data_IF_369459675926
#
_entry.id   IF_369459675926
#
_cell.length_a   1.000
_cell.length_b   1.000
_cell.length_c   1.000
_cell.angle_alpha   90.00
_cell.angle_beta   90.00
_cell.angle_gamma   90.00
#
_symmetry.space_group_name_H-M   'P 1'
#
loop_
_entity.id
_entity.type
_entity.pdbx_description
1 polymer ?
#
# COMPACT_ATOMS: atom_id res chain seq x y z
N UNK A 1 -0.25 -11.59 -1.10
CA UNK A 1 0.33 -12.30 -1.66
C UNK A 1 -0.74 -13.80 -1.83
N UNK A 2 -0.56 -14.37 -2.94
CA UNK A 2 -1.01 -15.91 -2.96
C UNK A 2 0.04 -16.75 -2.93
N UNK A 3 -1.17 -17.61 -1.76
CA UNK A 3 0.11 -19.14 -1.64
C UNK A 3 -0.54 -20.21 -2.22
N UNK A 4 -0.18 -20.77 -3.05
CA UNK A 4 -0.85 -21.93 -3.55
C UNK A 4 -0.23 -23.41 -3.77
N UNK A 5 0.89 -23.49 -3.23
CA UNK A 5 1.43 -24.39 -3.49
C UNK A 5 1.29 -25.51 -2.50
N UNK A 6 -0.17 -25.53 -1.38
CA UNK A 6 -0.79 -26.10 -1.02
C UNK A 6 -2.10 -26.90 -1.92
N UNK A 7 -2.27 -26.41 -2.94
CA UNK A 7 -3.17 -26.61 -4.13
C UNK A 7 -2.51 -27.77 -5.31
N UNK A 8 -1.36 -28.13 -4.91
CA UNK A 8 -0.59 -29.04 -5.34
C UNK A 8 -1.33 -30.63 -5.84
N UNK A 9 -1.68 -31.07 -5.18
CA UNK A 9 -2.81 -32.52 -5.24
C UNK A 9 -4.22 -32.04 -6.29
N UNK A 10 -4.40 -30.79 -6.31
CA UNK A 10 -5.86 -30.43 -7.13
C UNK A 10 -5.50 -30.13 -8.33
N UNK A 11 -4.12 -29.00 -8.51
CA UNK A 11 -3.74 -29.04 -9.56
C UNK A 11 -2.90 -29.81 -10.85
N UNK A 12 -2.34 -31.22 -9.81
CA UNK A 12 -2.00 -32.26 -10.60
C UNK A 12 -2.98 -33.24 -11.51
N UNK A 13 -4.51 -32.92 -11.22
CA UNK A 13 -5.63 -33.76 -11.11
C UNK A 13 -6.55 -32.63 -12.07
N UNK A 14 -5.65 -31.53 -12.57
CA UNK A 14 -6.24 -30.66 -13.66
C UNK A 14 -5.89 -30.91 -15.49
N UNK A 15 -6.78 -30.81 -16.23
CA UNK A 15 -6.50 -30.90 -17.27
C UNK A 15 -5.73 -29.78 -18.12
N UNK A 16 -6.82 -28.47 -17.23
CA UNK A 16 -6.49 -26.75 -18.08
C UNK A 16 -6.24 -26.25 -16.52
N UNK A 17 -5.30 -25.06 -16.36
CA UNK A 17 -5.24 -24.35 -15.13
C UNK A 17 -5.15 -23.07 -15.29
N UNK A 18 -5.61 -22.12 -15.69
CA UNK A 18 -5.66 -20.52 -16.27
C UNK A 18 -4.80 -19.75 -14.79
N UNK A 19 -3.91 -19.46 -14.49
CA UNK A 19 -3.28 -18.63 -13.32
C UNK A 19 -2.43 -17.40 -13.35
N UNK A 20 -2.61 -16.95 -14.95
CA UNK A 20 -2.54 -15.70 -15.58
C UNK A 20 -2.85 -14.27 -14.87
N UNK A 21 -2.06 -13.22 -14.81
CA UNK A 21 -3.28 -12.09 -14.22
C UNK A 21 -2.80 -12.36 -12.59
N UNK A 22 -1.70 -12.62 -12.16
CA UNK A 22 -2.00 -12.68 -10.33
C UNK A 22 -0.79 -12.46 -9.76
N UNK A 23 -0.55 -12.68 -8.60
CA UNK A 23 0.63 -12.41 -7.45
C UNK A 23 1.22 -13.58 -6.63
N UNK A 24 1.04 -15.07 -7.81
CA UNK A 24 1.33 -16.18 -7.66
C UNK A 24 3.06 -16.04 -7.37
N UNK A 25 3.57 -16.68 -6.55
CA UNK A 25 5.20 -16.24 -6.34
C UNK A 25 6.22 -17.90 -6.62
N UNK A 26 5.24 -19.08 -6.21
CA UNK A 26 5.92 -20.11 -6.34
C UNK A 26 4.71 -21.17 -7.00
N UNK A 27 5.16 -21.82 -7.74
CA UNK A 27 3.96 -23.08 -7.97
C UNK A 27 4.51 -24.78 -8.01
N UNK A 28 3.88 -25.23 -7.61
CA UNK A 28 4.78 -26.60 -7.58
C UNK A 28 3.52 -27.62 -8.09
N UNK A 29 3.85 -28.77 -9.23
CA UNK A 29 3.29 -29.75 -9.74
C UNK A 29 4.36 -30.91 -9.30
N UNK A 30 3.58 -32.21 -9.68
CA UNK A 30 4.28 -33.39 -9.48
C UNK A 30 4.86 -33.92 -10.88
N UNK A 31 5.79 -34.88 -11.28
CA UNK A 31 5.93 -35.39 -12.36
C UNK A 31 5.00 -36.28 -13.02
N UNK A 32 3.52 -36.51 -12.51
CA UNK A 32 2.40 -37.44 -13.07
C UNK A 32 1.41 -36.31 -13.21
N UNK A 33 1.53 -34.97 -13.31
CA UNK A 33 0.22 -34.05 -13.54
C UNK A 33 -0.36 -34.66 -14.90
N UNK A 34 -1.28 -34.06 -15.12
CA UNK A 34 -2.47 -34.22 -16.36
C UNK A 34 -2.55 -32.96 -17.01
N UNK A 35 -1.78 -31.89 -16.49
CA UNK A 35 -1.76 -30.73 -16.99
C UNK A 35 -1.65 -30.69 -19.10
N UNK A 36 -2.45 -30.63 -19.33
CA UNK A 36 -2.40 -29.88 -21.08
C UNK A 36 -2.37 -28.82 -21.14
N UNK A 37 -2.68 -27.85 -20.76
CA UNK A 37 -3.02 -26.36 -20.90
C UNK A 37 -2.85 -25.82 -19.76
N UNK A 38 -2.06 -24.53 -19.49
CA UNK A 38 -1.30 -23.62 -18.12
C UNK A 38 -1.12 -21.96 -18.42
N UNK A 39 -1.63 -21.34 -18.09
CA UNK A 39 -1.24 -19.64 -18.23
C UNK A 39 -0.56 -19.43 -16.47
N UNK A 40 0.73 -18.83 -17.20
CA UNK A 40 1.50 -18.38 -16.01
C UNK A 40 1.80 -16.52 -16.09
N UNK A 41 1.71 -16.12 -17.40
CA UNK A 41 2.20 -14.87 -17.42
C UNK A 41 1.73 -13.71 -15.98
N UNK A 42 2.32 -12.58 -16.02
CA UNK A 42 1.37 -11.72 -15.58
C UNK A 42 1.30 -11.62 -13.78
N UNK A 43 2.24 -12.68 -13.64
CA UNK A 43 2.46 -13.10 -11.69
C UNK A 43 3.63 -12.56 -11.47
N UNK A 44 3.76 -12.84 -10.26
CA UNK A 44 5.48 -12.26 -9.70
C UNK A 44 6.33 -13.62 -8.78
N UNK A 45 7.14 -14.04 -10.04
CA UNK A 45 7.86 -15.68 -9.71
C UNK A 45 8.92 -15.80 -9.02
N UNK A 46 9.07 -16.46 -8.06
CA UNK A 46 10.51 -16.45 -8.43
C UNK A 46 11.02 -17.18 -9.11
N UNK A 47 12.24 -17.18 -9.10
CA UNK A 47 13.46 -17.89 -10.52
C UNK A 47 13.52 -19.26 -10.28
N UNK A 48 13.64 -19.65 -8.85
CA UNK A 48 14.11 -20.87 -8.44
C UNK A 48 13.03 -21.89 -8.31
N UNK A 49 11.89 -21.48 -7.89
CA UNK A 49 10.70 -21.74 -8.38
C UNK A 49 9.98 -22.14 -10.05
N UNK A 50 10.39 -21.39 -11.17
CA UNK A 50 9.96 -21.42 -12.54
C UNK A 50 10.99 -22.91 -12.45
N UNK A 51 12.29 -22.45 -12.55
CA UNK A 51 13.46 -23.74 -13.02
C UNK A 51 13.06 -24.70 -12.80
N UNK A 52 12.47 -25.14 -11.34
CA UNK A 52 11.61 -26.39 -10.94
C UNK A 52 11.02 -26.56 -11.66
N UNK A 53 9.87 -25.81 -12.11
CA UNK A 53 8.32 -26.44 -12.71
C UNK A 53 9.31 -26.74 -13.81
N UNK A 54 9.60 -26.13 -14.72
CA UNK A 54 9.77 -26.34 -16.09
C UNK A 54 10.62 -27.63 -16.15
N UNK A 55 11.10 -28.39 -15.14
CA UNK A 55 12.30 -29.80 -14.92
C UNK A 55 10.68 -30.53 -15.28
N UNK A 56 9.28 -30.48 -14.10
CA UNK A 56 8.39 -31.02 -14.70
C UNK A 56 7.50 -31.13 -15.72
N UNK A 57 7.50 -30.20 -16.61
CA UNK A 57 6.65 -29.60 -17.44
C UNK A 57 7.41 -30.60 -18.58
N UNK A 58 6.46 -31.44 -19.22
CA UNK A 58 7.22 -32.29 -20.21
C UNK A 58 7.22 -32.17 -21.21
N UNK A 59 6.23 -31.25 -22.24
CA UNK A 59 5.82 -30.49 -23.48
C UNK A 59 4.76 -30.29 -23.29
N UNK A 60 4.86 -29.15 -24.28
CA UNK A 60 3.90 -27.31 -24.39
C UNK A 60 3.12 -27.27 -23.22
N UNK A 61 2.85 -27.03 -21.76
CA UNK A 61 2.01 -26.86 -21.07
C UNK A 61 1.57 -25.53 -21.37
N UNK A 62 2.69 -24.77 -21.23
CA UNK A 62 2.58 -23.32 -20.69
C UNK A 62 2.06 -22.67 -22.12
N UNK A 63 1.08 -22.19 -22.02
CA UNK A 63 0.44 -21.13 -23.10
C UNK A 63 0.97 -19.90 -23.25
N UNK A 64 1.32 -19.15 -22.44
CA UNK A 64 1.62 -17.54 -22.34
C UNK A 64 3.28 -17.70 -22.45
N UNK A 65 3.04 -16.00 -22.09
CA UNK A 65 4.91 -15.88 -22.06
C UNK A 65 4.53 -14.06 -21.26
N UNK A 66 5.37 -13.69 -20.68
CA UNK A 66 5.52 -12.11 -20.33
C UNK A 66 6.50 -11.46 -21.81
N UNK A 67 6.23 -10.13 -21.91
CA UNK A 67 6.96 -9.67 -22.87
C UNK A 67 7.89 -8.92 -22.00
N UNK A 68 7.70 -8.15 -21.19
CA UNK A 68 8.85 -7.18 -19.74
C UNK A 68 8.22 -7.33 -18.64
N UNK A 69 10.11 -7.27 -18.12
CA UNK A 69 9.72 -7.25 -16.88
C UNK A 69 9.90 -5.83 -16.28
N UNK A 70 9.39 -6.10 -14.90
CA UNK A 70 9.80 -4.75 -13.74
C UNK A 70 11.25 -4.82 -13.38
N UNK A 71 11.76 -3.61 -12.54
CA UNK A 71 13.23 -3.97 -12.18
C UNK A 71 13.66 -4.81 -11.59
N UNK A 72 14.82 -5.28 -11.52
CA UNK A 72 15.23 -6.37 -10.52
C UNK A 72 14.63 -7.87 -11.16
N UNK A 73 13.24 -8.04 -11.83
CA UNK A 73 13.14 -8.75 -12.46
C UNK A 73 13.99 -9.20 -14.02
N UNK A 74 13.89 -10.67 -14.28
CA UNK A 74 14.08 -11.11 -15.55
C UNK A 74 13.43 -12.30 -16.11
N UNK A 75 13.50 -12.72 -17.28
CA UNK A 75 13.06 -13.97 -18.13
C UNK A 75 13.26 -14.76 -18.29
N UNK A 76 13.07 -15.75 -17.11
CA UNK A 76 12.95 -17.29 -17.23
C UNK A 76 12.41 -18.03 -17.90
N UNK A 77 12.48 -18.81 -19.26
CA UNK A 77 11.63 -19.39 -19.55
C UNK A 77 10.26 -18.83 -20.28
N UNK A 78 10.38 -17.57 -20.75
CA UNK A 78 9.65 -16.44 -21.46
C UNK A 78 9.06 -16.16 -20.07
N UNK A 79 9.14 -16.09 -18.71
CA UNK A 79 7.92 -15.36 -17.65
C UNK A 79 9.28 -14.72 -16.74
N UNK A 80 8.47 -13.32 -16.35
CA UNK A 80 8.93 -12.39 -15.59
C UNK A 80 9.24 -13.37 -14.09
N UNK A 81 10.30 -12.99 -13.34
CA UNK A 81 10.82 -13.72 -12.01
C UNK A 81 11.96 -12.72 -11.87
N UNK A 82 12.01 -12.66 -10.13
CA UNK A 82 13.23 -11.84 -9.75
C UNK A 82 13.74 -13.40 -8.72
N UNK A 83 15.20 -12.93 -8.44
CA UNK A 83 15.69 -14.20 -7.41
C UNK A 83 15.79 -13.96 -6.59
N UNK A 84 15.72 -14.67 -5.39
CA UNK A 84 15.34 -14.34 -3.89
C UNK A 84 15.65 -15.61 -3.00
N UNK A 85 16.74 -15.76 -2.22
CA UNK A 85 16.46 -16.79 -0.74
C UNK A 85 15.52 -17.22 -0.24
N UNK A 86 14.19 -16.13 0.00
CA UNK A 86 13.34 -16.53 0.71
C UNK A 86 11.93 -15.76 -0.36
N UNK A 87 11.61 -15.80 -1.02
CA UNK A 87 10.60 -15.33 -1.71
C UNK A 87 9.02 -14.66 -1.48
N UNK A 88 8.56 -15.12 -0.86
CA UNK A 88 7.38 -14.71 0.38
C UNK A 88 8.02 -13.45 0.85
N UNK A 89 8.73 -13.63 1.56
CA UNK A 89 9.77 -13.09 2.97
C UNK A 89 10.19 -11.38 1.87
N UNK A 90 10.66 -11.70 0.93
CA UNK A 90 10.99 -10.32 -0.07
C UNK A 90 9.95 -9.64 -0.67
N UNK A 91 8.86 -10.59 -1.27
CA UNK A 91 7.68 -9.72 -1.42
C UNK A 91 6.88 -8.93 -0.65
N UNK A 92 6.46 -9.87 0.96
CA UNK A 92 5.80 -8.87 2.06
C UNK A 92 7.03 -7.41 2.55
N UNK A 93 8.53 -7.89 2.19
CA UNK A 93 8.68 -6.73 2.59
C UNK A 93 8.56 -5.57 1.57
N UNK A 94 8.85 -5.85 0.16
CA UNK A 94 8.04 -4.93 -0.86
C UNK A 94 7.24 -4.69 -0.54
N UNK A 95 5.80 -5.16 -0.32
CA UNK A 95 4.55 -5.10 0.05
C UNK A 95 4.58 -3.66 1.72
N UNK A 96 5.16 -3.95 2.33
CA UNK A 96 5.07 -3.17 3.68
C UNK A 96 6.19 -1.41 3.18
N UNK A 97 7.11 -1.92 2.25
CA UNK A 97 8.09 -0.77 1.75
C UNK A 97 7.18 0.49 0.96
N UNK A 98 6.03 -0.17 0.10
CA UNK A 98 5.26 0.57 -0.69
C UNK A 98 4.36 1.56 -0.12
N UNK A 99 3.81 0.37 1.23
CA UNK A 99 2.69 1.06 2.22
C UNK A 99 3.09 2.18 3.30
N UNK A 100 4.34 1.67 3.62
CA UNK A 100 5.13 2.34 5.15
C UNK A 100 5.39 4.00 4.45
N UNK A 101 5.79 4.25 2.92
CA UNK A 101 5.32 5.51 2.32
C UNK A 101 4.05 6.31 2.10
N UNK A 102 2.94 5.62 2.43
CA UNK A 102 1.79 6.25 2.20
C UNK A 102 1.76 6.40 4.00
N UNK A 103 1.60 5.73 4.78
CA UNK A 103 2.10 6.03 6.33
C UNK A 103 2.72 7.04 6.84
N UNK A 104 4.02 7.51 6.08
CA UNK A 104 4.99 8.14 6.73
C UNK A 104 4.44 9.44 6.06
N UNK A 105 4.11 9.61 4.73
CA UNK A 105 3.08 11.00 4.25
C UNK A 105 2.50 11.02 5.06
N UNK A 106 1.33 10.46 5.82
CA UNK A 106 0.29 10.70 7.03
C UNK A 106 0.68 10.98 8.29
N UNK A 107 1.90 10.50 8.61
CA UNK A 107 2.16 10.98 9.74
C UNK A 107 3.02 12.45 9.36
N UNK A 108 3.66 12.95 8.50
CA UNK A 108 4.05 13.89 8.17
C UNK A 108 3.11 15.55 7.77
N UNK A 109 2.22 15.01 7.58
CA UNK A 109 1.38 15.86 6.98
C UNK A 109 0.24 16.72 9.05
N UNK A 110 0.70 15.50 9.82
CA UNK A 110 0.87 16.00 11.34
C UNK A 110 2.08 16.63 11.74
N UNK A 111 2.62 17.96 11.14
CA UNK A 111 2.62 18.79 12.08
C UNK A 111 2.12 18.61 13.12
N UNK A 112 2.21 17.67 14.00
CA UNK A 112 1.54 17.75 15.32
C UNK A 112 1.64 19.36 16.07
N UNK A 113 0.08 19.88 16.28
CA UNK A 113 -0.08 20.89 16.93
C UNK A 113 0.15 21.18 18.16
N UNK A 114 -0.20 19.48 18.72
CA UNK A 114 0.04 18.89 20.07
C UNK A 114 1.58 19.24 20.48
N UNK A 115 2.68 18.27 19.76
CA UNK A 115 4.11 18.60 20.11
C UNK A 115 4.41 19.91 19.98
N UNK A 116 4.13 21.10 19.22
CA UNK A 116 4.26 22.53 19.75
C UNK A 116 3.57 23.39 20.64
N UNK A 117 2.27 22.86 21.10
CA UNK A 117 1.70 23.29 22.25
C UNK A 117 2.69 22.45 23.41
N UNK A 118 3.15 21.38 23.92
CA UNK A 118 3.66 20.78 24.21
C UNK A 118 5.20 21.17 24.81
N UNK A 119 5.40 21.75 23.69
CA UNK A 119 6.98 22.42 23.55
C UNK A 119 6.83 23.99 24.19
N UNK A 120 5.90 24.58 23.93
CA UNK A 120 5.26 26.04 24.28
C UNK A 120 5.52 25.82 25.99
N UNK A 121 4.36 24.70 26.27
CA UNK A 121 4.14 24.77 27.60
C UNK A 121 5.57 24.61 28.64
N UNK A 122 6.16 23.32 28.20
CA UNK A 122 7.57 23.20 28.36
C UNK A 122 8.31 24.12 28.53
N UNK A 123 8.07 25.27 27.82
CA UNK A 123 8.96 26.45 27.93
C UNK A 123 8.65 27.85 28.54
N UNK A 124 7.44 27.78 28.95
CA UNK A 124 6.48 28.33 29.65
C UNK A 124 6.75 28.17 31.32
N UNK A 125 7.25 26.94 31.47
CA UNK A 125 7.25 26.18 33.12
C UNK A 125 8.64 26.06 32.96
N UNK A 126 9.88 26.16 32.22
CA UNK A 126 11.20 26.24 32.48
C UNK A 126 11.37 27.69 33.19
N UNK A 127 10.71 28.80 32.05
CA UNK A 127 10.90 30.54 32.77
C UNK A 127 10.47 30.70 34.13
N UNK A 128 9.34 29.85 34.76
CA UNK A 128 8.87 29.97 35.78
C UNK A 128 9.44 29.64 36.48
N UNK A 129 10.74 28.64 36.64
CA UNK A 129 11.24 28.13 37.21
C UNK A 129 12.97 27.77 37.61
N UNK A 130 13.46 28.86 36.74
CA UNK A 130 14.89 29.78 36.43
C UNK A 130 15.09 30.67 37.00
N UNK A 131 13.93 31.62 37.06
CA UNK A 131 14.00 33.00 37.12
C UNK A 131 14.21 33.75 38.75
N UNK A 132 14.87 33.80 39.45
CA UNK A 132 15.61 34.44 40.60
C UNK A 132 14.82 35.76 41.07
N UNK A 133 14.24 36.32 40.09
CA UNK A 133 13.50 37.60 39.97
C UNK A 133 11.74 37.30 40.10
N UNK A 134 11.34 37.86 40.81
CA UNK A 134 9.18 37.82 40.73
C UNK A 134 9.27 38.73 39.45
N UNK A 135 9.32 37.84 38.55
CA UNK A 135 8.83 38.62 37.36
C UNK A 135 7.30 38.77 37.24
N UNK A 136 6.99 39.98 37.68
CA UNK A 136 5.30 39.95 37.52
C UNK A 136 5.19 39.80 36.41
N UNK A 137 4.08 38.54 36.60
CA UNK A 137 3.19 37.29 35.87
C UNK A 137 3.52 38.35 34.62
N UNK A 138 4.04 38.26 33.40
CA UNK A 138 3.89 38.99 32.54
C UNK A 138 2.30 39.12 31.60
N UNK A 139 0.75 39.68 31.99
CA UNK A 139 0.00 39.35 31.75
C UNK A 139 -0.35 39.52 30.71
N UNK A 140 0.36 40.30 29.72
CA UNK A 140 0.59 40.26 28.42
C UNK A 140 1.03 38.83 27.51
N UNK A 141 2.21 38.03 27.95
CA UNK A 141 2.22 36.96 27.29
C UNK A 141 1.34 35.85 27.91
N UNK A 142 0.78 36.08 29.16
CA UNK A 142 -0.17 35.06 29.47
C UNK A 142 -1.37 35.15 28.53
N UNK A 143 -1.71 36.26 28.30
CA UNK A 143 -2.77 36.66 27.23
C UNK A 143 -3.19 36.16 25.87
N UNK A 144 -1.22 36.60 25.48
CA UNK A 144 -1.28 36.02 24.03
C UNK A 144 -0.89 34.37 23.97
N UNK A 145 -0.71 34.15 24.89
CA UNK A 145 -0.75 32.45 25.47
C UNK A 145 -2.38 31.47 25.45
N UNK A 146 -3.07 32.39 26.07
CA UNK A 146 -4.37 31.89 26.30
C UNK A 146 -5.12 32.54 24.75
N UNK A 147 -4.94 33.40 23.65
CA UNK A 147 -5.67 33.51 22.99
C UNK A 147 -5.11 32.59 21.63
N UNK A 148 -3.63 31.97 21.29
CA UNK A 148 -3.19 31.10 20.76
C UNK A 148 -4.15 29.95 21.04
N UNK A 149 -4.16 29.50 22.28
CA UNK A 149 -4.92 28.68 22.39
C UNK A 149 -5.99 28.30 22.04
N UNK A 150 -6.86 29.66 22.05
CA UNK A 150 -8.38 29.35 21.68
C UNK A 150 -8.40 29.42 20.21
N UNK A 151 -7.08 29.78 19.65
CA UNK A 151 -7.25 29.98 17.71
C UNK A 151 -6.80 28.58 17.72
N UNK A 152 -6.04 27.90 18.22
CA UNK A 152 -5.65 26.48 17.93
C UNK A 152 -7.19 25.62 18.37
N UNK A 153 -7.79 26.04 19.52
CA UNK A 153 -8.90 24.52 19.56
C UNK A 153 -9.82 25.40 18.09
N UNK A 154 -10.22 26.34 18.24
CA UNK A 154 -11.16 26.82 17.11
C UNK A 154 -10.51 25.77 15.28
N UNK A 155 -9.67 26.31 15.37
CA UNK A 155 -8.91 25.62 14.30
C UNK A 155 -9.20 23.84 14.10
N UNK A 156 -9.13 23.38 14.85
CA UNK A 156 -8.91 21.96 15.36
C UNK A 156 -10.39 21.62 15.47
N UNK A 157 -11.20 22.18 15.92
CA UNK A 157 -12.76 21.42 15.87
C UNK A 157 -13.44 22.02 13.97
N UNK A 158 -12.82 23.07 13.04
CA UNK A 158 -13.11 23.64 12.14
C UNK A 158 -12.63 22.64 10.97
N UNK A 159 -11.20 21.70 11.86
CA UNK A 159 -10.81 20.79 10.93
C UNK A 159 -11.71 19.75 11.09
N UNK A 160 -12.11 19.17 12.04
CA UNK A 160 -12.51 17.51 12.88
C UNK A 160 -14.34 17.48 12.11
N UNK A 161 -14.54 19.25 11.57
CA UNK A 161 -16.06 19.36 11.05
C UNK A 161 -15.72 19.35 9.27
N UNK A 162 -14.86 19.70 8.70
CA UNK A 162 -14.76 19.46 7.67
C UNK A 162 -14.45 18.14 7.09
N UNK A 163 -13.52 17.20 7.87
CA UNK A 163 -13.44 16.02 7.50
C UNK A 163 -14.99 15.12 7.64
N UNK A 164 -15.49 15.21 9.03
CA UNK A 164 -16.61 14.66 9.28
C UNK A 164 -17.68 15.21 8.00
N UNK A 165 -17.80 16.18 7.64
CA UNK A 165 -18.87 16.51 6.43
C UNK A 165 -18.20 15.99 5.08
N UNK A 166 -17.00 15.36 4.87
CA UNK A 166 -16.55 15.07 3.76
C UNK A 166 -16.37 13.24 3.93
N UNK A 167 -16.74 12.87 5.26
CA UNK A 167 -16.24 11.39 5.17
C UNK A 167 -16.86 10.71 4.69
N UNK A 168 -18.21 10.81 4.18
CA UNK A 168 -19.63 10.09 3.68
C UNK A 168 -18.85 9.97 2.21
N UNK A 169 -18.17 11.11 1.67
CA UNK A 169 -17.77 11.22 0.08
C UNK A 169 -16.62 10.20 0.26
N UNK A 170 -15.75 10.48 0.51
CA UNK A 170 -14.58 10.08 0.75
C UNK A 170 -14.91 8.39 1.25
N UNK A 171 -15.69 7.61 1.68
CA UNK A 171 -16.42 6.65 1.81
C UNK A 171 -16.82 5.73 0.62
N UNK A 172 -17.12 6.69 -0.36
CA UNK A 172 -18.56 6.55 -1.42
C UNK A 172 -17.30 6.62 -2.64
N UNK A 173 -16.47 7.41 -2.65
CA UNK A 173 -15.08 6.83 -3.39
C UNK A 173 -14.39 5.81 -3.38
N UNK A 174 -14.00 5.52 -2.08
CA UNK A 174 -13.29 4.18 -2.18
C UNK A 174 -14.47 3.17 -2.45
N UNK A 175 -15.59 3.00 -2.15
CA UNK A 175 -16.64 1.90 -2.49
C UNK A 175 -16.36 1.59 -4.29
N UNK A 176 -16.57 2.63 -4.96
CA UNK A 176 -16.62 2.75 -6.31
C UNK A 176 -15.50 2.14 -6.78
N UNK A 177 -14.60 2.96 -6.37
CA UNK A 177 -12.65 2.49 -6.67
C UNK A 177 -12.83 0.74 -6.51
N UNK A 178 -13.84 0.64 -5.19
CA UNK A 178 -13.49 -0.93 -5.29
C UNK A 178 -14.42 -1.95 -5.96
N UNK A 179 -15.29 -1.59 -6.37
CA UNK A 179 -16.76 -1.67 -7.36
C UNK A 179 -16.15 -1.96 -8.49
N UNK A 180 -15.18 -1.23 -9.02
CA UNK A 180 -15.01 -1.04 -10.47
C UNK A 180 -12.90 -1.36 -10.52
N UNK A 181 -12.67 -2.09 -9.77
CA UNK A 181 -11.56 -3.00 -10.05
C UNK A 181 -10.39 -1.83 -9.82
N UNK A 182 -10.48 -0.25 -9.50
CA UNK A 182 -9.60 0.37 -10.04
C UNK A 182 -8.59 0.89 -8.89
N UNK A 183 -7.21 0.71 -8.94
CA UNK A 183 -6.58 0.93 -7.93
C UNK A 183 -6.55 2.16 -7.54
N UNK A 184 -6.40 2.15 -6.26
CA UNK A 184 -6.19 3.34 -5.25
C UNK A 184 -4.90 3.88 -4.49
N UNK A 185 -5.00 4.58 -4.93
CA UNK A 185 -3.65 5.77 -5.14
C UNK A 185 -3.74 6.54 -3.49
N UNK A 186 -3.77 6.08 -2.70
CA UNK A 186 -3.29 6.54 -1.38
C UNK A 186 -2.57 8.02 -0.93
N UNK A 187 -1.82 8.30 -1.59
CA UNK A 187 -1.31 9.71 -2.27
C UNK A 187 -1.73 10.53 -2.95
N UNK A 188 -2.66 10.45 -3.86
CA UNK A 188 -3.49 11.05 -4.95
C UNK A 188 -4.90 12.28 -3.95
N UNK A 189 -4.54 13.27 -4.32
CA UNK A 189 -6.10 14.00 -3.79
C UNK A 189 -7.35 13.13 -3.78
N UNK A 190 -8.26 13.38 -3.35
CA UNK A 190 -9.78 12.82 -3.07
C UNK A 190 -10.23 13.29 -4.98
N UNK A 191 -10.18 14.54 -5.40
CA UNK A 191 -10.97 14.72 -6.51
C UNK A 191 -10.09 13.76 -7.34
N UNK A 192 -8.76 13.43 -7.33
CA UNK A 192 -8.04 12.60 -8.40
C UNK A 192 -8.59 11.37 -8.60
N UNK A 193 -8.85 10.67 -7.01
CA UNK A 193 -9.04 9.86 -7.68
C UNK A 193 -10.92 9.14 -7.99
N UNK A 194 -11.63 10.49 -7.35
CA UNK A 194 -12.93 10.66 -8.38
C UNK A 194 -13.31 11.00 -9.60
N UNK A 195 -11.94 11.77 -9.89
CA UNK A 195 -11.76 11.60 -11.77
C UNK A 195 -11.32 10.33 -12.75
N UNK A 196 -10.61 10.17 -11.63
CA UNK A 196 -10.16 8.66 -12.24
C UNK A 196 -11.72 7.99 -12.48
N UNK A 197 -12.47 7.67 -11.17
CA UNK A 197 -13.85 6.88 -11.47
C UNK A 197 -14.61 7.44 -12.86
N UNK A 198 -14.50 8.70 -13.05
CA UNK A 198 -15.54 9.29 -13.89
C UNK A 198 -14.99 8.74 -15.36
N UNK A 199 -13.42 8.64 -15.49
CA UNK A 199 -12.90 8.91 -16.63
C UNK A 199 -12.65 7.38 -17.13
N UNK A 200 -12.96 6.04 -16.05
CA UNK A 200 -13.55 4.76 -16.57
C UNK A 200 -15.02 4.65 -16.27
N UNK A 201 -15.86 5.59 -15.71
CA UNK A 201 -17.17 5.17 -16.32
C UNK A 201 -17.16 5.73 -17.96
N UNK A 202 -16.27 6.87 -18.50
CA UNK A 202 -17.23 7.06 -19.54
C UNK A 202 -16.83 6.41 -20.82
N UNK A 203 -14.96 5.81 -20.38
CA UNK A 203 -14.43 4.83 -21.36
C UNK A 203 -15.36 3.98 -21.60
N UNK A 204 -16.00 3.34 -20.88
CA UNK A 204 -16.82 2.11 -20.69
C UNK A 204 -18.11 2.14 -21.46
N UNK A 205 -18.43 3.38 -21.83
CA UNK A 205 -19.70 3.60 -22.31
C UNK A 205 -19.69 4.44 -23.90
#
# INVERSE_FOLDING_TARGET
LLLVERNQPQFDRLENLYIDHNSIVTLKLSTHHTLKNLTLSHNDWDCNSLRALFRTLTQPAVDDADQHCKIDYHLEHGLCCKESDKPYLDRLLQYIAMTSVVEKQRKKESCSAINAIHSVQSLVHFIKQQGDVPLQGNAQLEAEVNELRAEVQKLTNEQIQQEQLLQGLHAEIDTNLRRYYLPKDELARPSDSLNKLFTHLKERH
#
